data_IF_257320493513
#
_entry.id   IF_257320493513
#
_cell.length_a   1.000
_cell.length_b   1.000
_cell.length_c   1.000
_cell.angle_alpha   90.00
_cell.angle_beta   90.00
_cell.angle_gamma   90.00
#
_symmetry.space_group_name_H-M   'P 1'
#
loop_
_entity.id
_entity.type
_entity.pdbx_description
1 polymer ?
#
# COMPACT_ATOMS: atom_id res chain seq x y z
N UNK A 1 -9.44 48.76 23.75
CA UNK A 1 -9.54 48.94 22.48
C UNK A 1 -9.63 48.09 21.79
N UNK A 2 -11.29 47.32 21.07
CA UNK A 2 -11.09 46.77 20.17
C UNK A 2 -11.21 47.25 18.44
N UNK A 3 -9.77 46.46 18.52
CA UNK A 3 -9.32 46.75 16.64
C UNK A 3 -10.89 46.58 15.75
N UNK A 4 -11.19 47.56 15.68
CA UNK A 4 -12.02 47.88 14.62
C UNK A 4 -11.96 47.77 12.76
N UNK A 5 -11.25 46.08 13.01
CA UNK A 5 -11.60 45.97 11.41
C UNK A 5 -12.74 46.29 10.24
N UNK A 6 -12.27 47.24 9.16
CA UNK A 6 -13.34 47.46 8.71
C UNK A 6 -12.88 46.57 7.04
N UNK A 7 -14.80 45.66 7.33
CA UNK A 7 -14.41 44.75 6.62
C UNK A 7 -15.52 44.71 5.04
N UNK A 8 -14.84 45.05 4.32
CA UNK A 8 -15.38 45.66 3.07
C UNK A 8 -16.10 44.71 2.30
N UNK A 9 -16.88 44.44 1.64
CA UNK A 9 -18.24 43.57 1.84
C UNK A 9 -17.92 43.65 -0.15
N UNK A 10 -17.02 42.80 -0.79
CA UNK A 10 -16.75 42.69 -1.75
C UNK A 10 -17.74 41.16 -2.45
N UNK A 11 -18.67 41.27 -3.44
CA UNK A 11 -19.40 40.09 -3.99
C UNK A 11 -18.25 39.38 -5.32
N UNK A 12 -17.58 38.60 -4.92
CA UNK A 12 -16.77 37.84 -5.83
C UNK A 12 -16.86 36.45 -5.71
N UNK A 13 -16.93 36.13 -6.89
CA UNK A 13 -17.23 34.32 -6.73
C UNK A 13 -16.04 33.43 -7.26
N UNK A 14 -14.88 34.59 -7.50
CA UNK A 14 -13.51 34.35 -7.18
C UNK A 14 -13.01 33.51 -6.13
N UNK A 15 -12.56 31.83 -5.83
CA UNK A 15 -12.16 31.50 -4.84
C UNK A 15 -10.57 31.88 -3.85
N UNK A 16 -10.10 32.24 -5.12
CA UNK A 16 -8.74 32.68 -4.47
C UNK A 16 -8.35 33.93 -4.13
N UNK A 17 -9.14 34.99 -4.70
CA UNK A 17 -8.54 36.24 -4.39
C UNK A 17 -8.85 36.88 -2.78
N UNK A 18 -9.76 36.33 -2.17
CA UNK A 18 -10.80 36.47 -0.94
C UNK A 18 -10.33 35.21 -0.03
N UNK A 19 -9.93 35.40 0.95
CA UNK A 19 -9.95 33.98 2.01
C UNK A 19 -10.30 34.08 3.58
N UNK A 20 -11.38 35.39 3.32
CA UNK A 20 -12.44 34.70 4.31
C UNK A 20 -14.14 35.30 3.50
N UNK A 21 -14.44 34.45 4.11
CA UNK A 21 -16.19 34.67 2.83
C UNK A 21 -17.73 34.32 3.71
N UNK A 22 -18.64 34.87 3.73
CA UNK A 22 -19.54 33.95 3.95
C UNK A 22 -20.54 34.09 3.33
N UNK A 23 -20.79 32.41 2.68
CA UNK A 23 -21.54 32.04 1.56
C UNK A 23 -23.16 31.86 1.74
N UNK A 24 -24.22 33.10 1.35
CA UNK A 24 -25.67 32.79 1.33
C UNK A 24 -26.11 31.97 0.11
N UNK A 25 -26.39 30.91 0.97
CA UNK A 25 -27.14 29.54 0.17
C UNK A 25 -28.37 29.64 0.37
N UNK A 26 -29.13 30.08 -1.30
CA UNK A 26 -30.97 29.74 -0.83
C UNK A 26 -31.32 28.68 -0.71
N UNK A 27 -31.80 28.41 0.02
CA UNK A 27 -32.41 26.77 0.76
C UNK A 27 -33.36 25.77 -0.13
N UNK A 28 -33.23 26.37 -1.40
CA UNK A 28 -33.47 25.42 -2.56
C UNK A 28 -32.13 25.11 -3.74
N UNK A 29 -30.85 25.44 -3.21
CA UNK A 29 -29.86 24.76 -3.85
C UNK A 29 -28.85 24.27 -2.93
N UNK A 30 -28.36 23.24 -3.01
CA UNK A 30 -27.87 21.79 -2.83
C UNK A 30 -26.33 23.02 -2.71
N UNK A 31 -25.61 23.56 -1.61
CA UNK A 31 -24.18 23.64 -1.78
C UNK A 31 -23.26 22.72 -2.20
N UNK A 32 -23.63 22.15 -3.51
CA UNK A 32 -22.34 21.65 -4.14
C UNK A 32 -21.14 22.35 -4.42
N UNK A 33 -20.38 22.32 -3.82
CA UNK A 33 -18.74 22.52 -4.18
C UNK A 33 -18.23 22.11 -5.73
N UNK A 34 -19.20 22.22 -6.43
CA UNK A 34 -18.49 22.04 -8.00
C UNK A 34 -16.85 22.12 -7.95
N UNK A 35 -16.04 21.10 -8.00
CA UNK A 35 -14.88 20.24 -8.06
C UNK A 35 -14.43 21.39 -9.10
N UNK A 36 -13.48 22.23 -8.38
CA UNK A 36 -12.67 23.29 -9.85
C UNK A 36 -12.67 22.35 -11.00
N UNK A 37 -13.13 22.49 -12.54
CA UNK A 37 -13.12 22.00 -12.98
C UNK A 37 -11.47 21.88 -13.78
N UNK A 38 -10.85 21.11 -13.48
CA UNK A 38 -9.01 21.27 -13.58
C UNK A 38 -9.04 21.50 -14.98
N UNK A 39 -8.48 22.74 -15.81
CA UNK A 39 -8.01 23.15 -16.93
C UNK A 39 -7.52 21.67 -17.88
N UNK A 40 -8.57 21.53 -18.40
CA UNK A 40 -9.02 20.19 -19.36
C UNK A 40 -8.11 20.42 -20.81
N UNK A 41 -7.29 19.09 -21.36
CA UNK A 41 -6.27 19.78 -22.78
C UNK A 41 -6.64 18.49 -22.81
N UNK A 42 -6.62 18.50 -24.71
CA UNK A 42 -7.08 17.92 -25.35
C UNK A 42 -6.29 16.52 -25.47
N UNK A 43 -6.68 14.92 -25.22
CA UNK A 43 -5.74 14.18 -25.04
C UNK A 43 -4.46 13.97 -26.08
N UNK A 44 -5.06 14.26 -27.43
CA UNK A 44 -3.85 14.60 -28.48
C UNK A 44 -3.93 15.94 -28.58
N UNK A 45 -2.40 16.47 -28.84
CA UNK A 45 -0.85 15.61 -28.86
C UNK A 45 -0.83 15.41 -27.19
N UNK A 46 -0.98 16.00 -26.50
CA UNK A 46 -0.33 15.93 -25.10
C UNK A 46 0.00 14.99 -24.32
N UNK A 47 -1.33 13.98 -24.09
CA UNK A 47 -1.33 12.90 -23.43
C UNK A 47 -0.06 11.60 -24.07
N UNK A 48 -0.54 11.92 -25.28
CA UNK A 48 0.25 10.57 -26.29
C UNK A 48 1.63 10.64 -26.19
N UNK A 49 1.76 12.02 -26.91
CA UNK A 49 3.40 12.73 -26.67
C UNK A 49 3.78 12.32 -25.61
N UNK A 50 3.07 12.59 -24.42
CA UNK A 50 4.08 12.46 -22.86
C UNK A 50 4.27 10.62 -22.52
N UNK A 51 3.51 9.66 -23.33
CA UNK A 51 2.91 8.97 -23.34
C UNK A 51 4.18 7.85 -23.99
N UNK A 52 4.37 8.36 -25.40
CA UNK A 52 5.31 7.98 -25.93
C UNK A 52 6.97 8.57 -25.19
N UNK A 53 6.83 9.57 -25.08
CA UNK A 53 8.05 9.74 -24.26
C UNK A 53 8.93 8.93 -23.19
N UNK A 54 7.86 8.48 -22.60
CA UNK A 54 7.71 7.49 -21.19
C UNK A 54 7.98 6.56 -21.48
N UNK A 55 7.53 5.59 -22.78
CA UNK A 55 7.75 4.27 -23.65
C UNK A 55 8.93 4.41 -23.79
N UNK A 56 9.47 5.32 -24.40
CA UNK A 56 11.03 5.71 -25.20
C UNK A 56 11.84 5.43 -24.23
N UNK A 57 11.73 6.58 -22.88
CA UNK A 57 12.48 6.72 -22.09
C UNK A 57 12.84 4.44 -21.56
N UNK A 58 11.51 4.49 -21.42
CA UNK A 58 11.45 3.02 -20.42
C UNK A 58 11.83 1.60 -21.50
N UNK A 59 12.10 1.66 -22.99
CA UNK A 59 12.57 1.05 -23.66
C UNK A 59 13.83 0.98 -23.43
N UNK A 60 14.80 2.20 -23.66
CA UNK A 60 16.08 2.93 -23.42
C UNK A 60 16.51 2.21 -22.43
N UNK A 61 16.24 2.58 -21.03
CA UNK A 61 16.41 1.92 -19.58
C UNK A 61 16.37 0.50 -19.58
N UNK A 62 15.84 0.07 -20.22
CA UNK A 62 15.83 -1.50 -20.70
C UNK A 62 16.80 -2.28 -21.16
N UNK A 63 16.90 -1.67 -22.58
CA UNK A 63 17.82 -1.50 -23.14
C UNK A 63 19.32 -1.66 -22.21
N UNK A 64 19.49 -0.65 -21.91
CA UNK A 64 20.51 -0.33 -21.40
C UNK A 64 21.26 -1.36 -19.86
N UNK A 65 20.13 -1.58 -19.27
CA UNK A 65 20.35 -2.95 -17.84
C UNK A 65 20.35 -4.14 -19.25
N UNK A 66 20.09 -4.52 -20.24
CA UNK A 66 20.14 -5.61 -20.82
C UNK A 66 21.68 -5.29 -21.28
N UNK A 67 22.26 -4.59 -22.00
CA UNK A 67 23.57 -4.55 -22.55
C UNK A 67 24.71 -4.75 -21.13
N UNK A 68 24.02 -4.52 -20.05
CA UNK A 68 25.52 -4.18 -18.83
C UNK A 68 25.14 -5.61 -18.11
N UNK A 69 24.07 -6.06 -17.96
CA UNK A 69 23.59 -7.26 -16.78
C UNK A 69 23.14 -8.53 -18.27
N UNK A 70 23.86 -9.34 -17.99
CA UNK A 70 23.34 -10.54 -19.08
C UNK A 70 22.36 -11.53 -17.97
N UNK A 71 21.55 -12.35 -18.83
CA UNK A 71 20.39 -12.99 -17.90
C UNK A 71 20.87 -14.40 -17.09
N UNK A 72 20.74 -14.71 -16.16
CA UNK A 72 21.06 -16.15 -15.19
C UNK A 72 20.20 -17.23 -16.18
N UNK A 73 20.61 -17.24 -17.80
CA UNK A 73 20.04 -18.48 -17.97
C UNK A 73 20.44 -19.81 -17.69
N UNK A 74 19.55 -20.96 -17.11
CA UNK A 74 19.48 -22.34 -16.72
C UNK A 74 20.27 -23.14 -18.23
N UNK A 75 20.31 -24.73 -17.56
CA UNK A 75 20.57 -25.15 -18.74
C UNK A 75 18.93 -25.41 -19.43
N UNK A 76 19.14 -26.83 -20.64
CA UNK A 76 17.85 -26.78 -20.84
C UNK A 76 17.09 -27.65 -19.96
N UNK A 77 15.77 -27.77 -19.72
CA UNK A 77 14.59 -28.55 -19.09
C UNK A 77 14.73 -30.31 -19.21
N UNK A 78 15.11 -30.39 -18.18
CA UNK A 78 15.45 -32.19 -18.04
C UNK A 78 14.44 -32.84 -16.93
N UNK A 79 13.55 -33.82 -16.93
CA UNK A 79 12.69 -34.01 -16.26
C UNK A 79 13.39 -34.74 -14.77
N UNK A 80 14.75 -35.55 -15.24
CA UNK A 80 15.57 -36.46 -14.00
C UNK A 80 16.35 -35.36 -13.19
N UNK A 81 16.33 -34.33 -13.49
CA UNK A 81 17.29 -32.81 -12.76
C UNK A 81 16.30 -32.33 -11.78
N UNK A 82 16.33 -32.09 -11.09
CA UNK A 82 15.61 -30.68 -9.90
C UNK A 82 16.49 -29.87 -9.91
N UNK A 83 16.44 -28.35 -10.20
CA UNK A 83 17.56 -27.52 -9.68
C UNK A 83 17.60 -27.35 -8.07
N UNK A 84 18.42 -27.25 -7.03
CA UNK A 84 18.60 -26.77 -6.45
C UNK A 84 19.39 -25.83 -5.71
N UNK A 85 18.60 -24.37 -5.35
CA UNK A 85 17.81 -23.97 -5.18
C UNK A 85 16.82 -24.21 -6.29
N UNK A 86 15.32 -24.00 -6.63
CA UNK A 86 14.70 -24.51 -7.48
C UNK A 86 13.98 -22.18 -7.14
N UNK A 87 14.20 -21.05 -7.36
CA UNK A 87 13.44 -20.07 -7.04
C UNK A 87 12.76 -19.29 -8.27
N UNK A 88 11.83 -19.08 -7.67
CA UNK A 88 10.51 -18.51 -8.73
C UNK A 88 11.44 -16.93 -8.90
N UNK A 89 10.65 -16.24 -10.37
CA UNK A 89 10.66 -15.15 -10.24
C UNK A 89 10.19 -14.39 -9.56
N UNK A 90 11.12 -12.91 -9.09
CA UNK A 90 11.10 -12.41 -7.59
C UNK A 90 10.12 -11.38 -7.70
N UNK A 91 8.78 -11.42 -8.33
CA UNK A 91 7.33 -11.08 -8.14
C UNK A 91 6.47 -12.03 -7.42
N UNK A 92 7.08 -13.03 -7.40
CA UNK A 92 6.29 -14.30 -7.06
C UNK A 92 7.40 -15.15 -5.98
N UNK A 93 8.57 -14.35 -5.79
CA UNK A 93 9.60 -15.08 -4.46
C UNK A 93 8.78 -14.86 -2.82
N UNK A 94 8.17 -14.04 -2.99
CA UNK A 94 7.16 -13.79 -1.73
C UNK A 94 6.09 -15.10 -1.36
N UNK A 95 5.64 -15.15 -2.32
CA UNK A 95 4.29 -16.38 -2.44
C UNK A 95 4.94 -17.34 -2.06
N UNK A 96 6.24 -17.49 -2.79
CA UNK A 96 7.20 -19.17 -2.73
C UNK A 96 7.57 -19.28 -1.10
N UNK A 97 7.97 -18.07 -0.81
CA UNK A 97 8.32 -18.06 0.67
C UNK A 97 6.98 -18.40 1.57
N UNK A 98 5.94 -17.60 1.61
CA UNK A 98 4.49 -17.89 2.04
C UNK A 98 4.56 -19.67 2.07
N UNK A 99 4.44 -20.25 0.61
CA UNK A 99 4.67 -21.77 0.77
C UNK A 99 5.21 -22.56 1.44
N UNK A 100 6.62 -21.83 1.83
CA UNK A 100 7.21 -22.84 2.50
C UNK A 100 6.62 -22.69 4.35
N UNK A 101 5.92 -21.90 4.49
CA UNK A 101 5.42 -21.80 5.86
C UNK A 101 3.93 -22.70 6.19
N UNK A 102 3.27 -22.13 4.98
CA UNK A 102 1.66 -22.44 5.20
C UNK A 102 1.68 -24.10 4.09
N UNK A 103 0.89 -24.39 4.63
CA UNK A 103 0.11 -25.79 3.93
C UNK A 103 0.28 -25.20 1.97
N UNK A 104 0.42 -25.97 1.21
CA UNK A 104 0.53 -25.44 -0.30
C UNK A 104 -1.02 -24.90 -0.66
N UNK A 105 -1.92 -25.87 0.00
CA UNK A 105 -3.28 -25.55 -0.54
C UNK A 105 -3.74 -23.92 0.22
N UNK A 106 -3.52 -23.68 1.39
CA UNK A 106 -3.31 -22.86 2.18
C UNK A 106 -2.73 -21.30 1.40
N UNK A 107 -1.57 -21.14 1.06
CA UNK A 107 -1.05 -20.20 0.73
C UNK A 107 -1.18 -20.26 -0.82
N UNK A 108 -0.99 -21.73 -1.71
CA UNK A 108 -0.87 -21.23 -2.85
C UNK A 108 -2.51 -20.97 -3.68
N UNK A 109 -3.26 -21.20 -3.15
CA UNK A 109 -4.85 -21.56 -3.71
C UNK A 109 -5.98 -20.58 -2.70
N UNK A 110 -5.75 -20.61 -1.44
CA UNK A 110 -6.87 -20.09 -0.65
C UNK A 110 -6.21 -18.37 -0.46
N UNK A 111 -5.80 -18.23 -0.07
CA UNK A 111 -5.09 -16.75 0.30
C UNK A 111 -5.11 -16.05 -1.15
N UNK A 112 -4.31 -16.30 -2.25
CA UNK A 112 -4.78 -15.82 -3.14
C UNK A 112 -6.17 -15.19 -4.18
N UNK A 113 -7.16 -16.68 -4.07
CA UNK A 113 -8.68 -17.10 -4.06
C UNK A 113 -9.45 -15.69 -3.28
N UNK A 114 -8.73 -15.42 -1.99
CA UNK A 114 -9.05 -14.70 -0.48
C UNK A 114 -8.76 -13.34 -1.59
N UNK A 115 -7.65 -12.65 -1.67
CA UNK A 115 -7.35 -11.12 -2.26
C UNK A 115 -8.18 -10.79 -3.82
N UNK A 116 -8.55 -11.83 -4.83
CA UNK A 116 -9.14 -11.89 -5.58
C UNK A 116 -10.36 -11.31 -5.58
N UNK A 117 -11.43 -12.24 -4.40
CA UNK A 117 -12.70 -11.96 -4.19
C UNK A 117 -12.55 -10.71 -3.17
N UNK A 118 -12.05 -10.34 -2.24
CA UNK A 118 -12.16 -9.41 -1.42
C UNK A 118 -11.81 -8.19 -2.52
N UNK A 119 -11.18 -7.77 -3.68
CA UNK A 119 -10.85 -7.06 -4.89
C UNK A 119 -12.31 -6.88 -5.52
N UNK A 120 -12.93 -7.98 -5.48
CA UNK A 120 -14.31 -8.00 -6.37
C UNK A 120 -15.37 -7.19 -5.61
N UNK A 121 -14.87 -7.74 -3.62
CA UNK A 121 -16.08 -7.04 -3.56
C UNK A 121 -16.35 -5.91 -2.56
N UNK A 122 -14.61 -5.67 -2.56
CA UNK A 122 -14.46 -4.14 -2.10
C UNK A 122 -15.42 -2.88 -2.77
N UNK A 123 -15.29 -3.00 -3.94
CA UNK A 123 -16.37 -1.69 -4.58
C UNK A 123 -17.98 -2.11 -3.87
N UNK A 124 -18.20 -3.06 -3.68
CA UNK A 124 -19.81 -3.74 -3.73
C UNK A 124 -20.30 -2.63 -2.02
N UNK A 125 -19.27 -2.74 -1.18
CA UNK A 125 -19.56 -2.06 0.22
C UNK A 125 -18.81 -1.00 0.65
N UNK A 126 -19.47 -0.06 0.97
CA UNK A 126 -19.40 1.45 1.49
C UNK A 126 -17.93 1.32 2.76
N UNK A 127 -16.91 0.80 2.36
CA UNK A 127 -15.49 0.84 3.14
C UNK A 127 -14.83 2.23 3.21
N UNK A 128 -14.96 2.89 3.98
CA UNK A 128 -14.34 4.08 3.65
C UNK A 128 -14.38 5.14 2.76
N UNK A 129 -15.89 5.60 2.40
CA UNK A 129 -16.00 6.33 1.37
C UNK A 129 -15.11 7.51 1.36
N UNK A 130 -15.42 8.03 2.86
CA UNK A 130 -14.53 9.26 3.18
C UNK A 130 -12.89 8.88 3.65
N UNK A 131 -12.52 9.70 2.93
CA UNK A 131 -10.61 9.52 3.07
C UNK A 131 -10.29 10.11 4.66
N UNK A 132 -11.00 9.55 5.41
CA UNK A 132 -10.88 10.13 6.96
C UNK A 132 -9.94 9.28 7.77
N UNK A 133 -9.20 9.72 8.89
CA UNK A 133 -8.39 9.14 9.84
C UNK A 133 -8.80 7.73 10.45
N UNK A 134 -7.92 6.84 10.26
CA UNK A 134 -8.54 5.65 11.00
C UNK A 134 -9.35 6.26 12.56
N UNK A 135 -9.36 7.31 13.24
CA UNK A 135 -9.72 7.47 14.81
C UNK A 135 -10.67 8.72 14.93
N UNK A 136 -11.46 9.27 13.73
CA UNK A 136 -12.07 9.93 13.69
C UNK A 136 -13.41 9.63 14.27
N UNK A 137 -14.17 8.96 13.39
CA UNK A 137 -15.74 8.17 14.33
C UNK A 137 -15.74 7.39 15.48
N UNK A 138 -15.14 6.25 15.69
CA UNK A 138 -15.61 5.22 16.44
C UNK A 138 -14.65 5.00 17.22
N UNK A 139 -13.53 5.63 17.73
CA UNK A 139 -12.16 4.96 17.84
C UNK A 139 -11.82 3.81 19.05
N UNK A 140 -12.49 4.08 20.16
CA UNK A 140 -12.80 2.43 20.95
C UNK A 140 -13.46 1.55 19.99
N UNK A 141 -14.47 1.36 19.23
CA UNK A 141 -15.02 0.29 18.62
C UNK A 141 -13.67 -0.19 17.66
N UNK A 142 -13.21 0.63 16.62
CA UNK A 142 -12.39 0.92 15.58
C UNK A 142 -10.75 -0.07 16.25
N UNK A 143 -10.48 0.50 17.34
CA UNK A 143 -9.49 -0.22 18.33
C UNK A 143 -9.60 -1.86 18.67
N UNK A 144 -10.76 -2.14 19.27
CA UNK A 144 -11.09 -3.18 19.31
C UNK A 144 -11.34 -4.07 18.07
N UNK A 145 -12.27 -3.38 17.18
CA UNK A 145 -12.46 -4.49 15.56
C UNK A 145 -10.32 -4.33 15.41
N UNK A 146 -9.55 -3.74 15.46
CA UNK A 146 -8.34 -3.72 15.46
C UNK A 146 -7.77 -4.88 15.96
N UNK A 147 -7.70 -5.18 17.40
CA UNK A 147 -7.52 -5.38 17.91
C UNK A 147 -7.12 -7.66 17.78
N UNK A 148 -8.36 -6.97 17.60
CA UNK A 148 -9.28 -8.59 17.54
C UNK A 148 -9.00 -9.03 16.44
N UNK A 149 -9.34 -8.41 15.07
CA UNK A 149 -8.59 -8.77 13.71
C UNK A 149 -6.90 -9.11 13.96
N UNK A 150 -6.33 -8.53 14.15
CA UNK A 150 -4.63 -8.53 14.30
C UNK A 150 -4.82 -9.75 15.71
N UNK A 151 -5.50 -9.69 16.49
CA UNK A 151 -5.30 -10.60 17.65
C UNK A 151 -5.63 -12.55 16.71
N UNK A 152 -6.19 -12.47 16.15
CA UNK A 152 -7.25 -13.57 15.76
C UNK A 152 -6.14 -14.05 14.35
N UNK A 153 -5.43 -13.13 13.56
CA UNK A 153 -4.02 -13.37 12.65
C UNK A 153 -3.27 -13.45 13.13
N UNK A 154 -2.84 -13.16 14.30
CA UNK A 154 -1.74 -13.68 15.22
C UNK A 154 -1.53 -14.51 15.52
N UNK A 155 -2.66 -15.28 16.10
CA UNK A 155 -2.43 -16.41 16.85
C UNK A 155 -2.78 -17.55 15.13
N UNK A 156 -3.74 -17.42 14.22
CA UNK A 156 -2.95 -18.28 13.38
C UNK A 156 -1.75 -18.37 12.55
N UNK A 157 -0.65 -17.25 12.54
CA UNK A 157 0.71 -16.88 12.27
C UNK A 157 1.41 -17.71 13.15
N UNK A 158 1.12 -17.81 14.81
CA UNK A 158 1.91 -18.65 15.48
C UNK A 158 1.51 -20.09 15.17
N UNK A 159 0.32 -20.27 15.32
CA UNK A 159 -0.09 -21.91 15.29
C UNK A 159 0.99 -22.78 14.30
N UNK A 160 0.72 -21.69 12.70
CA UNK A 160 1.99 -21.73 11.68
C UNK A 160 2.93 -21.49 11.84
N UNK A 161 3.76 -20.74 12.93
CA UNK A 161 5.79 -20.71 12.83
C UNK A 161 5.72 -19.52 12.35
N UNK A 162 4.69 -18.57 11.40
CA UNK A 162 5.05 -18.12 10.63
C UNK A 162 5.25 -16.65 11.13
N UNK A 163 6.44 -16.10 11.50
CA UNK A 163 7.36 -14.95 12.50
C UNK A 163 7.43 -14.05 11.20
N UNK A 164 7.29 -14.46 9.79
CA UNK A 164 8.26 -13.54 9.03
C UNK A 164 7.21 -12.36 8.52
N UNK A 165 5.89 -13.13 8.82
CA UNK A 165 4.86 -12.64 8.26
C UNK A 165 3.62 -11.46 9.90
N UNK A 166 4.44 -12.24 11.38
CA UNK A 166 3.96 -11.96 12.28
C UNK A 166 4.66 -10.45 12.53
N UNK A 167 6.19 -10.05 12.36
CA UNK A 167 6.56 -9.31 12.90
C UNK A 167 6.44 -8.03 12.17
N UNK A 168 6.53 -8.40 11.04
CA UNK A 168 5.62 -6.81 9.86
C UNK A 168 4.22 -5.90 10.59
N UNK A 169 3.47 -7.45 11.06
CA UNK A 169 2.19 -7.19 11.24
C UNK A 169 2.04 -6.56 12.36
N UNK A 170 2.43 -6.73 14.13
CA UNK A 170 2.88 -6.40 14.72
C UNK A 170 3.42 -4.62 14.80
N UNK A 171 4.84 -4.49 13.93
CA UNK A 171 5.70 -3.06 13.47
C UNK A 171 4.50 -2.17 12.92
N UNK A 172 3.35 -2.44 12.23
CA UNK A 172 2.18 -1.70 11.77
C UNK A 172 1.53 -1.86 12.15
N UNK A 173 0.45 -2.57 12.85
CA UNK A 173 0.07 -2.17 14.49
C UNK A 173 0.39 -1.52 15.10
N UNK A 174 1.32 -1.49 15.40
CA UNK A 174 2.30 -0.71 16.63
C UNK A 174 2.17 0.68 15.79
N UNK A 175 2.45 1.05 14.87
CA UNK A 175 2.09 2.70 14.01
C UNK A 175 0.55 2.46 13.83
N UNK A 176 -0.42 2.44 13.70
CA UNK A 176 -2.06 2.21 13.64
C UNK A 176 -1.76 3.30 14.92
N UNK A 177 -1.53 1.99 16.06
CA UNK A 177 -1.79 2.80 17.44
C UNK A 177 -1.01 4.27 17.75
N UNK A 178 -0.09 4.55 17.47
CA UNK A 178 0.85 5.94 18.36
C UNK A 178 -0.25 6.89 17.81
N UNK A 179 -0.95 6.80 16.60
CA UNK A 179 -2.09 8.77 16.51
C UNK A 179 -2.68 8.43 17.39
N UNK A 180 -3.29 7.28 17.76
CA UNK A 180 -4.63 7.23 19.13
C UNK A 180 -3.72 7.40 20.51
N UNK A 181 -2.88 6.76 20.76
CA UNK A 181 -1.72 6.69 21.77
C UNK A 181 -1.59 8.32 22.04
N UNK A 182 -1.05 8.89 21.20
CA UNK A 182 -0.54 10.48 21.74
C UNK A 182 -1.47 11.77 21.38
N UNK A 183 -2.91 11.31 20.72
CA UNK A 183 -3.79 12.39 20.33
C UNK A 183 -3.22 13.51 19.61
N UNK A 184 -1.83 13.46 19.45
CA UNK A 184 -1.31 14.64 18.45
C UNK A 184 -1.33 14.83 17.73
N UNK A 185 -2.22 16.31 17.16
CA UNK A 185 -2.37 16.70 15.60
C UNK A 185 -1.36 17.13 14.85
N UNK A 186 0.15 17.42 15.03
CA UNK A 186 0.82 17.91 14.13
C UNK A 186 2.03 17.28 14.35
N UNK A 187 2.74 17.48 12.92
CA UNK A 187 3.54 16.59 12.84
C UNK A 187 4.00 15.28 11.74
N UNK A 188 4.76 14.08 12.08
CA UNK A 188 4.46 12.92 12.03
C UNK A 188 3.59 12.21 12.16
N UNK A 189 2.94 12.31 13.69
CA UNK A 189 1.95 11.22 14.58
C UNK A 189 0.59 11.96 13.69
N UNK A 190 0.88 13.31 13.46
CA UNK A 190 -0.65 13.80 12.70
C UNK A 190 -0.63 12.94 11.61
N UNK A 191 0.05 13.46 10.98
CA UNK A 191 0.55 12.26 9.53
C UNK A 191 -0.14 11.43 9.65
N UNK A 192 0.27 10.18 10.55
CA UNK A 192 0.05 8.95 10.27
C UNK A 192 -1.32 8.64 10.70
N UNK A 193 -1.99 9.88 11.59
CA UNK A 193 -3.45 9.67 12.56
C UNK A 193 -4.80 10.09 11.01
N UNK A 194 -3.97 10.89 9.99
CA UNK A 194 -4.61 11.25 9.01
C UNK A 194 -4.93 10.11 7.99
N UNK A 195 -4.42 8.93 7.59
CA UNK A 195 -4.50 8.25 6.85
C UNK A 195 -5.09 7.10 7.09
N UNK A 196 -6.36 7.09 6.17
CA UNK A 196 -7.41 5.93 5.94
C UNK A 196 -6.92 4.51 6.40
N UNK A 197 -7.77 3.77 6.86
CA UNK A 197 -7.99 2.06 6.37
C UNK A 197 -7.13 1.48 5.49
N UNK A 198 -7.55 2.06 4.41
CA UNK A 198 -7.12 1.20 3.23
C UNK A 198 -5.26 1.47 3.19
N UNK A 199 -5.10 2.56 3.57
CA UNK A 199 -3.98 3.34 3.40
C UNK A 199 -2.88 1.98 4.07
N UNK A 200 -3.59 1.57 5.22
CA UNK A 200 -2.66 0.85 6.19
C UNK A 200 -2.50 -0.62 5.95
N UNK A 201 -4.15 -1.25 5.34
CA UNK A 201 -3.99 -2.45 4.98
C UNK A 201 -2.85 -2.47 3.40
N UNK A 202 -2.97 -1.46 2.63
CA UNK A 202 -2.43 -1.32 1.65
C UNK A 202 -0.70 -1.35 1.89
N UNK A 203 -0.19 -0.67 2.96
CA UNK A 203 0.81 -0.61 3.20
C UNK A 203 1.35 -1.83 4.44
N UNK A 204 0.74 -2.25 5.02
CA UNK A 204 0.75 -3.64 5.47
C UNK A 204 1.05 -4.85 4.43
N UNK A 205 0.07 -5.13 3.27
CA UNK A 205 0.52 -5.93 2.23
C UNK A 205 1.73 -5.70 1.82
N UNK A 206 2.49 -4.38 1.24
CA UNK A 206 3.25 -4.49 0.64
C UNK A 206 4.41 -4.23 1.29
N UNK A 207 4.78 -4.37 2.77
CA UNK A 207 5.53 -4.45 3.84
C UNK A 207 5.86 -5.98 3.73
N UNK A 208 5.02 -6.84 4.39
CA UNK A 208 5.08 -8.11 4.12
C UNK A 208 5.25 -9.09 2.88
N UNK A 209 5.03 -8.30 1.75
CA UNK A 209 5.55 -8.70 0.40
C UNK A 209 7.38 -8.77 0.23
N UNK A 210 7.38 -6.93 0.60
CA UNK A 210 8.75 -6.93 0.54
C UNK A 210 9.57 -7.49 1.50
N UNK A 211 9.38 -7.88 2.85
CA UNK A 211 9.92 -8.93 4.00
C UNK A 211 10.03 -10.27 3.00
N UNK A 212 9.22 -10.71 2.59
CA UNK A 212 8.77 -12.32 2.31
C UNK A 212 9.60 -12.51 1.12
N UNK A 213 10.09 -11.27 0.14
CA UNK A 213 10.65 -11.27 -1.02
C UNK A 213 12.03 -10.99 -0.83
N UNK A 214 12.39 -10.23 0.41
CA UNK A 214 13.77 -10.18 0.74
C UNK A 214 14.35 -11.45 1.25
N UNK A 215 13.36 -11.86 2.45
CA UNK A 215 13.66 -13.50 3.15
C UNK A 215 13.93 -14.54 1.53
N UNK A 216 13.48 -14.30 0.66
CA UNK A 216 13.24 -15.16 -0.08
C UNK A 216 14.81 -15.32 -0.76
N UNK A 217 14.76 -14.07 -1.08
CA UNK A 217 16.26 -13.54 -1.96
C UNK A 217 17.66 -13.90 -1.14
N UNK A 218 17.44 -13.31 0.16
CA UNK A 218 18.99 -13.43 0.39
C UNK A 218 19.53 -14.41 1.85
N UNK A 219 18.18 -14.83 2.09
CA UNK A 219 18.47 -16.25 3.11
C UNK A 219 17.54 -17.63 2.77
N UNK A 220 17.48 -17.73 1.28
CA UNK A 220 16.73 -18.96 0.95
C UNK A 220 18.10 -19.62 0.42
N UNK A 221 18.35 -20.65 0.99
CA UNK A 221 20.01 -21.31 0.51
C UNK A 221 19.30 -22.81 -0.27
N UNK A 222 20.64 -23.56 -0.59
CA UNK A 222 19.90 -25.36 -0.47
C UNK A 222 18.83 -25.47 0.13
N UNK A 223 18.49 -26.48 -0.40
CA UNK A 223 16.60 -27.25 -0.08
C UNK A 223 15.74 -26.26 0.81
N UNK A 224 15.79 -24.97 -0.06
CA UNK A 224 14.94 -23.76 0.99
C UNK A 224 15.40 -23.70 2.66
N UNK A 225 16.52 -24.00 2.68
CA UNK A 225 17.26 -24.01 4.01
C UNK A 225 17.26 -22.45 3.92
N UNK A 226 17.47 -21.62 5.78
CA UNK A 226 17.72 -20.78 5.88
C UNK A 226 19.50 -20.80 5.74
N UNK A 227 19.76 -19.88 4.95
CA UNK A 227 21.25 -19.22 4.81
C UNK A 227 21.45 -18.33 5.16
N UNK A 228 22.89 -17.86 5.62
CA UNK A 228 23.50 -16.38 5.75
C UNK A 228 24.04 -16.15 4.50
N UNK A 229 23.58 -14.44 3.70
CA UNK A 229 24.26 -14.32 2.61
C UNK A 229 25.56 -14.23 2.16
N UNK A 230 26.40 -13.69 3.52
CA UNK A 230 27.71 -13.48 3.88
C UNK A 230 28.36 -15.30 4.04
N UNK A 231 27.75 -15.80 3.92
CA UNK A 231 28.75 -17.41 4.41
C UNK A 231 29.02 -18.09 3.60
N UNK A 232 28.92 -17.83 2.29
CA UNK A 232 29.29 -18.32 1.07
C UNK A 232 30.34 -17.54 0.66
N UNK A 233 30.91 -16.27 1.33
CA UNK A 233 32.12 -15.37 0.33
C UNK A 233 33.07 -15.83 0.47
N UNK A 234 33.92 -17.03 1.28
CA UNK A 234 35.07 -17.86 1.37
C UNK A 234 35.05 -19.04 1.66
#
# INVERSE_FOLDING_TARGET
>A
MADSRDFETTKSSDAKATSKRVAFIKGRVSARVKKEEEEMVMTVPHLVVREIIGFQAMVIVLALVSLFVNAPLEWIANPEHTPNPAKAPWYFLGLQELLHYFPPIVAGVLLPMLVILALIVIPYFRVNIRREGLWKEKPGQTLTALLVSVGILSLILIFYNVYAVLIPTWLMTAMMIVPYASKKESGLIGWLGSRPLSWWIMTWFVVVVVVLTAIGTLFRGPEWSWTWPWKEIY
#
